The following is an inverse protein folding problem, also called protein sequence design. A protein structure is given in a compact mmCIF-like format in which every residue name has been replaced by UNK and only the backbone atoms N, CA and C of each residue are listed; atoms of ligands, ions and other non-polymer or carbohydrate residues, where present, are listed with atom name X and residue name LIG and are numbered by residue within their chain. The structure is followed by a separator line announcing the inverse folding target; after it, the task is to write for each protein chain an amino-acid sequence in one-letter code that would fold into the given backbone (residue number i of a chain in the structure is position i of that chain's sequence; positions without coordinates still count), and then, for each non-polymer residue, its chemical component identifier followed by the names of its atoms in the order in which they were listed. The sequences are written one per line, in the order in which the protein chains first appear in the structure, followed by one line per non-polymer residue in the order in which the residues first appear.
data_IF_141921311182
#
_entry.id   IF_141921311182
#
_cell.length_a   1.000
_cell.length_b   1.000
_cell.length_c   1.000
_cell.angle_alpha   90.00
_cell.angle_beta   90.00
_cell.angle_gamma   90.00
#
_symmetry.space_group_name_H-M   'P 1'
#
loop_
_entity.id
_entity.type
_entity.pdbx_description
1 polymer ?
#
# COMPACT_ATOMS: atom_id res chain seq x y z
N UNK A 1 -9.99 13.38 12.92
CA UNK A 1 -9.20 12.09 12.71
C UNK A 1 -10.68 11.20 11.89
N UNK A 2 -10.68 10.62 11.17
CA UNK A 2 -11.35 10.28 9.75
C UNK A 2 -11.55 8.76 10.02
N UNK A 3 -12.88 8.38 10.47
CA UNK A 3 -12.37 6.80 10.71
C UNK A 3 -12.59 5.79 9.62
N UNK A 4 -12.79 4.08 9.67
CA UNK A 4 -12.96 3.86 8.48
C UNK A 4 -14.07 4.28 7.53
N UNK A 5 -15.20 3.99 8.33
CA UNK A 5 -16.34 4.21 7.81
C UNK A 5 -16.84 5.55 6.73
N UNK A 6 -16.05 6.52 7.21
CA UNK A 6 -15.71 7.83 6.48
C UNK A 6 -14.91 7.75 5.33
N UNK A 7 -13.58 6.94 5.57
CA UNK A 7 -12.21 7.34 4.70
C UNK A 7 -13.27 6.22 3.56
N UNK A 8 -13.84 5.38 3.54
CA UNK A 8 -14.41 4.64 2.37
C UNK A 8 -15.36 4.99 2.09
N UNK A 9 -16.29 5.63 2.71
CA UNK A 9 -17.48 6.75 2.26
C UNK A 9 -16.74 7.66 1.25
N UNK A 10 -16.01 8.34 1.51
CA UNK A 10 -15.02 9.47 0.98
C UNK A 10 -14.22 8.99 -0.33
N UNK A 11 -13.36 8.33 0.27
CA UNK A 11 -12.56 7.61 -1.12
C UNK A 11 -13.81 6.85 -2.03
N UNK A 12 -15.24 6.44 -1.91
CA UNK A 12 -15.93 5.96 -3.00
C UNK A 12 -16.11 7.09 -3.62
N UNK A 13 -17.02 8.18 -3.06
CA UNK A 13 -17.22 9.26 -3.54
C UNK A 13 -16.13 10.11 -4.29
N UNK A 14 -15.13 9.91 -4.15
CA UNK A 14 -14.11 10.45 -4.91
C UNK A 14 -13.99 10.17 -6.23
N UNK A 15 -14.09 8.68 -6.56
CA UNK A 15 -13.93 7.91 -7.93
C UNK A 15 -15.46 7.66 -8.39
N UNK A 16 -16.49 8.25 -7.90
CA UNK A 16 -17.88 8.77 -8.11
C UNK A 16 -18.42 7.14 -8.23
N UNK A 17 -18.20 6.20 -7.41
CA UNK A 17 -18.51 4.99 -7.53
C UNK A 17 -19.92 4.86 -6.13
N UNK A 18 -21.22 4.16 -6.73
CA UNK A 18 -22.05 3.88 -5.69
C UNK A 18 -21.28 2.85 -5.20
N UNK A 19 -22.89 2.27 -3.85
CA UNK A 19 -22.16 1.45 -3.14
C UNK A 19 -21.73 0.58 -3.67
N UNK A 20 -23.39 -0.04 -4.96
CA UNK A 20 -23.35 -1.22 -5.66
C UNK A 20 -21.92 -1.35 -6.00
N UNK A 21 -21.54 -0.25 -7.12
CA UNK A 21 -20.55 -0.57 -8.12
C UNK A 21 -19.41 -0.94 -7.19
N UNK A 22 -18.98 -0.25 -5.85
CA UNK A 22 -18.21 -0.65 -5.09
C UNK A 22 -18.32 -2.01 -4.49
N UNK A 23 -19.05 -2.50 -4.29
CA UNK A 23 -19.24 -3.82 -3.49
C UNK A 23 -19.19 -5.10 -4.70
N UNK A 24 -19.67 -4.86 -6.04
CA UNK A 24 -18.63 -5.61 -7.19
C UNK A 24 -17.72 -5.63 -7.47
N UNK A 25 -16.71 -4.66 -7.46
CA UNK A 25 -15.62 -4.63 -7.48
C UNK A 25 -14.80 -5.09 -6.32
N UNK A 26 -15.44 -5.44 -5.41
CA UNK A 26 -15.25 -5.65 -4.21
C UNK A 26 -15.01 -7.83 -3.90
N UNK A 27 -16.06 -7.91 -4.74
CA UNK A 27 -17.22 -9.04 -4.36
C UNK A 27 -18.13 -8.84 -3.03
N UNK A 28 -18.60 -7.83 -2.63
CA UNK A 28 -19.31 -8.03 -1.17
C UNK A 28 -20.58 -6.81 -1.85
N UNK A 29 -21.99 -7.68 -1.07
CA UNK A 29 -23.27 -7.08 -1.68
C UNK A 29 -23.32 -5.26 -1.51
N UNK A 30 -24.14 -4.71 -1.80
CA UNK A 30 -24.05 -3.74 -1.50
C UNK A 30 -24.58 -2.89 0.11
N UNK A 31 -25.23 -4.43 0.53
CA UNK A 31 -25.70 -3.68 2.13
C UNK A 31 -24.30 -4.19 2.96
N UNK A 32 -23.35 -5.14 2.61
CA UNK A 32 -22.39 -4.80 3.17
C UNK A 32 -21.40 -3.78 2.99
N UNK A 33 -21.54 -3.17 1.75
CA UNK A 33 -21.10 -1.81 1.71
C UNK A 33 -21.41 -0.49 2.82
N UNK A 34 -22.65 -0.97 2.83
CA UNK A 34 -23.71 0.37 3.28
C UNK A 34 -23.44 0.04 4.95
N UNK A 35 -22.83 -1.49 5.26
CA UNK A 35 -22.59 -1.59 6.96
C UNK A 35 -21.17 -0.67 7.40
N UNK A 36 -20.65 -1.37 6.25
CA UNK A 36 -18.81 -0.52 6.28
C UNK A 36 -18.82 0.82 6.44
N UNK A 37 -19.92 1.73 6.08
CA UNK A 37 -20.08 3.21 5.86
C UNK A 37 -20.95 3.37 7.02
N UNK A 38 -21.58 3.14 7.68
CA UNK A 38 -23.08 3.47 8.32
C UNK A 38 -22.78 2.80 9.62
N UNK A 39 -22.75 1.57 9.66
CA UNK A 39 -22.42 0.67 10.81
C UNK A 39 -21.43 0.55 11.41
N UNK A 40 -20.21 1.07 10.90
CA UNK A 40 -19.20 0.76 11.79
C UNK A 40 -18.64 -0.81 11.71
N UNK A 41 -19.28 -1.62 10.80
CA UNK A 41 -19.04 -3.01 10.47
C UNK A 41 -17.45 -2.80 10.28
N UNK A 42 -16.21 -3.71 10.66
CA UNK A 42 -15.36 -3.68 9.29
C UNK A 42 -15.30 -5.31 8.73
N UNK A 43 -14.82 -4.87 7.55
CA UNK A 43 -14.39 -6.14 6.91
C UNK A 43 -13.55 -7.19 7.34
N UNK A 44 -13.16 -8.23 6.92
CA UNK A 44 -12.32 -9.13 6.97
C UNK A 44 -11.23 -8.89 5.88
N UNK A 45 -9.94 -9.22 6.44
CA UNK A 45 -8.70 -8.77 6.06
C UNK A 45 -8.59 -9.32 4.46
N UNK A 46 -9.12 -9.96 3.80
CA UNK A 46 -9.04 -10.00 2.39
C UNK A 46 -9.81 -9.47 1.65
N UNK A 47 -11.07 -8.91 2.10
CA UNK A 47 -12.15 -7.45 2.15
C UNK A 47 -11.10 -6.55 1.54
N UNK A 48 -10.43 -5.93 2.81
CA UNK A 48 -9.90 -5.16 3.29
C UNK A 48 -8.88 -4.55 2.29
N UNK A 49 -8.25 -5.67 1.67
CA UNK A 49 -7.42 -5.36 0.85
C UNK A 49 -7.62 -5.44 -0.47
N UNK A 50 -8.88 -5.92 -0.78
CA UNK A 50 -10.15 -5.38 -2.09
C UNK A 50 -10.40 -4.21 -2.00
N UNK A 51 -10.77 -3.83 -0.86
CA UNK A 51 -11.13 -2.07 -0.67
C UNK A 51 -10.13 -1.43 -1.17
N UNK A 52 -9.13 -1.70 -0.58
CA UNK A 52 -7.65 -0.64 -0.88
C UNK A 52 -7.37 -0.29 -2.18
N UNK A 53 -7.66 -1.75 -2.71
CA UNK A 53 -7.47 -1.75 -4.03
C UNK A 53 -8.21 -1.11 -5.19
N UNK A 54 -9.68 -1.55 -4.46
CA UNK A 54 -10.38 -0.87 -5.74
C UNK A 54 -10.58 1.09 -5.19
N UNK A 55 -10.56 1.40 -3.87
CA UNK A 55 -10.59 2.53 -3.85
C UNK A 55 -9.32 3.24 -4.27
N UNK A 56 -8.14 2.90 -4.34
CA UNK A 56 -6.97 3.36 -5.18
C UNK A 56 -6.17 3.91 -3.43
N UNK A 57 -6.50 3.31 -2.43
CA UNK A 57 -5.81 4.02 -1.37
C UNK A 57 -4.77 2.82 -0.37
N UNK A 58 -4.27 2.74 0.00
CA UNK A 58 -3.32 1.92 1.35
C UNK A 58 -4.24 1.48 2.34
N UNK A 59 -4.14 -0.20 2.39
CA UNK A 59 -4.62 -0.57 4.22
C UNK A 59 -4.21 -0.32 4.76
N UNK A 60 -2.95 0.77 5.11
CA UNK A 60 -2.46 1.46 6.20
C UNK A 60 -3.42 2.86 6.61
N UNK A 61 -3.99 3.34 5.48
CA UNK A 61 -4.68 4.50 5.28
C UNK A 61 -6.18 3.82 6.03
N UNK A 62 -6.70 2.96 5.47
CA UNK A 62 -7.87 2.48 5.91
C UNK A 62 -7.73 1.66 7.46
N UNK A 63 -6.97 1.57 7.88
CA UNK A 63 -6.92 0.65 9.40
C UNK A 63 -6.29 1.87 10.59
N UNK A 64 -5.74 2.60 9.71
CA UNK A 64 -5.04 3.51 11.37
C UNK A 64 -5.71 4.85 10.91
N UNK A 65 -6.35 5.22 12.15
CA UNK A 65 -7.03 6.63 12.18
C UNK A 65 -5.96 8.01 12.16
N UNK A 66 -4.98 7.84 12.65
CA UNK A 66 -3.65 8.56 12.54
C UNK A 66 -3.35 9.05 11.51
N UNK A 67 -3.73 8.27 10.15
CA UNK A 67 -3.01 8.61 8.82
C UNK A 67 -4.53 9.35 8.01
N UNK A 68 -3.95 10.59 8.13
CA UNK A 68 -4.69 10.89 7.18
C UNK A 68 -4.94 11.64 5.72
N UNK A 69 -3.76 11.34 5.30
CA UNK A 69 -4.09 11.72 3.67
C UNK A 69 -4.04 10.28 3.44
N UNK A 70 -4.95 10.65 2.21
CA UNK A 70 -5.20 9.23 0.99
C UNK A 70 -4.40 8.39 0.10
N UNK A 71 -3.29 9.36 -0.29
CA UNK A 71 -2.00 8.93 -0.74
C UNK A 71 -1.07 8.39 0.07
N UNK A 72 -1.10 8.21 1.38
CA UNK A 72 -0.28 7.60 2.50
C UNK A 72 -0.21 5.66 1.50
N UNK A 73 1.13 6.20 1.54
CA UNK A 73 1.57 4.66 1.13
C UNK A 73 1.55 4.13 -0.03
N UNK A 74 0.87 4.83 -1.25
CA UNK A 74 0.76 5.04 -2.56
C UNK A 74 2.42 4.56 -3.54
N UNK A 75 3.06 5.56 -3.08
CA UNK A 75 4.27 5.20 -3.73
C UNK A 75 4.98 4.42 -3.19
N UNK A 76 4.75 3.52 -1.91
CA UNK A 76 5.66 2.23 -1.70
C UNK A 76 4.90 1.57 -2.55
N UNK A 77 3.68 1.46 -2.75
CA UNK A 77 3.06 0.53 -3.74
C UNK A 77 3.45 0.08 -5.10
N UNK A 78 4.35 1.14 -5.89
CA UNK A 78 5.10 1.27 -7.05
C UNK A 78 6.50 0.60 -6.84
N UNK A 79 7.02 1.36 -5.90
CA UNK A 79 8.34 0.71 -5.85
C UNK A 79 8.43 -1.01 -5.01
N UNK A 80 7.15 -1.32 -4.38
CA UNK A 80 7.29 -3.09 -4.07
C UNK A 80 6.89 -3.85 -5.56
N UNK A 81 5.93 -3.14 -6.40
CA UNK A 81 5.63 -4.11 -7.16
C UNK A 81 6.87 -4.06 -8.20
N UNK A 82 7.66 -3.05 -8.72
CA UNK A 82 8.95 -3.42 -9.72
C UNK A 82 9.63 -3.79 -8.43
N UNK A 83 10.10 -3.98 -7.34
CA UNK A 83 11.29 -5.05 -6.57
C UNK A 83 10.32 -6.44 -6.83
N UNK A 84 9.44 -6.61 -6.91
CA UNK A 84 8.68 -7.79 -6.82
C UNK A 84 8.99 -8.37 -8.57
N UNK A 85 8.98 -7.44 -9.68
CA UNK A 85 9.37 -7.93 -10.95
C UNK A 85 10.85 -8.31 -10.92
N UNK A 86 11.69 -7.61 -10.33
CA UNK A 86 13.21 -7.51 -10.19
C UNK A 86 13.75 -8.53 -9.69
N UNK A 87 12.93 -8.94 -8.39
CA UNK A 87 13.62 -9.69 -7.57
C UNK A 87 13.25 -10.81 -7.18
N UNK A 88 11.56 -11.17 -6.85
CA UNK A 88 10.98 -11.92 -6.88
C UNK A 88 9.68 -11.58 -5.38
N UNK A 89 9.01 -12.57 -5.30
CA UNK A 89 8.15 -12.04 -3.99
C UNK A 89 9.01 -11.63 -2.41
N UNK A 90 9.78 -12.84 -2.09
CA UNK A 90 10.75 -12.39 -0.57
C UNK A 90 11.73 -10.80 -0.92
N UNK A 91 12.00 -11.02 -1.68
CA UNK A 91 12.66 -9.61 -1.82
C UNK A 91 11.10 -8.11 -1.82
N UNK A 92 10.17 -8.15 -2.35
CA UNK A 92 9.25 -7.34 -2.59
C UNK A 92 8.67 -6.91 -0.90
N UNK A 93 8.81 -8.08 -0.14
CA UNK A 93 8.48 -8.29 1.10
C UNK A 93 9.55 -7.38 1.67
N UNK A 94 10.55 -7.95 1.56
CA UNK A 94 11.34 -6.54 2.51
C UNK A 94 11.55 -5.63 2.22
N UNK A 95 11.43 -5.06 1.08
CA UNK A 95 11.29 -3.71 0.63
C UNK A 95 9.98 -3.02 1.16
N UNK A 96 8.92 -3.89 1.95
CA UNK A 96 7.92 -3.22 1.67
C UNK A 96 7.99 -3.05 3.46
N UNK A 97 8.80 -3.61 4.05
CA UNK A 97 9.10 -4.06 5.49
C UNK A 97 9.56 -2.25 5.79
N UNK A 98 10.95 -2.25 4.56
CA UNK A 98 11.69 -1.31 4.80
C UNK A 98 11.11 -0.05 4.63
N UNK A 99 10.07 0.45 3.67
CA UNK A 99 9.59 1.15 3.54
C UNK A 99 8.74 1.65 4.10
N UNK A 100 7.58 0.65 5.01
CA UNK A 100 7.18 0.97 5.95
C UNK A 100 8.00 1.51 7.29
N UNK A 101 8.64 1.03 7.54
CA UNK A 101 9.56 1.34 8.75
C UNK A 101 10.00 3.08 8.76
N UNK A 102 10.45 3.39 7.51
CA UNK A 102 10.50 4.80 7.14
C UNK A 102 9.00 5.58 7.42
N UNK A 103 8.65 5.03 6.27
CA UNK A 103 7.28 5.67 6.71
C UNK A 103 6.77 6.50 7.94
N UNK A 104 6.85 5.57 8.56
CA UNK A 104 6.62 5.98 10.55
C UNK A 104 7.65 7.28 10.66
N UNK A 105 8.59 7.76 10.27
CA UNK A 105 9.35 8.44 10.11
C UNK A 105 8.89 9.42 9.86
N UNK A 106 8.07 9.65 8.91
CA UNK A 106 7.75 11.16 8.48
C UNK A 106 5.75 11.51 8.33
N UNK A 107 5.30 10.36 9.40
CA UNK A 107 3.54 10.78 9.94
C UNK A 107 3.40 11.93 10.76
N UNK A 108 4.96 12.54 11.06
CA UNK A 108 4.62 13.94 11.63
C UNK A 108 4.45 14.70 10.90
N UNK A 109 4.32 14.79 9.73
CA UNK A 109 4.27 15.69 8.28
C UNK A 109 5.47 16.61 8.54
N UNK A 110 6.61 16.26 8.85
CA UNK A 110 7.85 16.70 8.96
C UNK A 110 8.38 17.33 7.47
N UNK A 111 7.99 16.64 6.44
CA UNK A 111 8.49 16.35 4.50
C UNK A 111 7.03 16.32 3.85
N UNK A 112 7.34 17.34 2.84
CA UNK A 112 6.40 17.36 1.89
C UNK A 112 6.68 15.83 0.96
N UNK A 113 5.32 15.96 -0.22
CA UNK A 113 5.24 14.95 -0.68
C UNK A 113 6.31 14.41 -1.48
N UNK A 114 7.02 15.52 -2.50
CA UNK A 114 8.67 15.49 -2.90
C UNK A 114 10.11 15.31 -2.40
N UNK A 115 10.03 15.32 -1.26
CA UNK A 115 10.90 14.80 -0.16
C UNK A 115 10.67 13.48 0.34
N UNK A 116 9.33 12.84 0.63
CA UNK A 116 9.25 11.77 0.64
C UNK A 116 9.73 10.35 -0.71
N UNK A 117 8.93 11.14 -2.12
CA UNK A 117 9.16 10.38 -2.81
C UNK A 117 10.83 9.98 -3.24
N UNK A 118 11.58 11.22 -3.02
CA UNK A 118 12.89 11.51 -2.85
C UNK A 118 13.56 10.80 -2.48
N UNK A 119 13.16 10.22 -0.73
CA UNK A 119 13.45 9.23 -0.04
C UNK A 119 13.65 8.35 -0.40
N UNK A 120 12.32 7.73 -1.02
CA UNK A 120 12.16 6.02 -0.97
C UNK A 120 12.43 5.68 -2.35
N UNK A 121 12.87 6.56 -3.25
CA UNK A 121 13.29 6.21 -4.16
C UNK A 121 14.78 6.06 -4.20
N UNK A 122 15.78 6.35 -3.13
CA UNK A 122 17.00 6.35 -2.81
C UNK A 122 16.96 5.11 -2.02
N UNK A 123 16.39 4.95 -0.95
CA UNK A 123 16.28 3.60 -0.32
C UNK A 123 16.29 2.71 -1.56
N UNK A 124 15.13 2.41 -2.12
CA UNK A 124 14.73 1.16 -3.22
C UNK A 124 15.97 1.12 -3.87
N UNK A 125 16.64 2.27 -4.51
CA UNK A 125 17.64 1.98 -5.42
C UNK A 125 18.55 1.51 -4.60
N UNK A 126 18.70 2.17 -3.83
CA UNK A 126 20.38 1.13 -2.90
C UNK A 126 20.15 -0.40 -2.37
N UNK A 127 18.61 -0.57 -2.21
CA UNK A 127 18.37 -2.09 -2.26
C UNK A 127 18.56 -2.81 -3.51
N UNK A 128 18.10 -2.32 -4.67
CA UNK A 128 18.44 -2.98 -5.72
C UNK A 128 19.73 -3.08 -6.46
N UNK A 129 20.81 -2.29 -5.50
CA UNK A 129 21.85 -2.32 -6.28
C UNK A 129 22.67 -3.34 -5.39
N UNK A 130 22.35 -3.40 -3.69
CA UNK A 130 22.70 -4.09 -2.98
C UNK A 130 22.39 -5.83 -3.31
N UNK A 131 21.09 -6.34 -3.71
CA UNK A 131 20.37 -7.12 -4.47
C UNK A 131 21.15 -7.70 -5.95
N UNK A 132 21.10 -6.72 -6.79
CA UNK A 132 22.61 -6.78 -7.85
C UNK A 132 23.74 -7.34 -7.66
N UNK A 133 24.29 -6.73 -6.53
CA UNK A 133 25.88 -7.15 -6.08
C UNK A 133 25.73 -8.83 -5.75
N UNK A 134 24.37 -9.36 -5.00
CA UNK A 134 24.67 -10.20 -4.14
C UNK A 134 24.71 -11.35 -5.26
N UNK A 135 23.54 -11.11 -6.12
CA UNK A 135 23.10 -11.83 -7.19
C UNK A 135 24.68 -12.55 -7.84
N UNK A 136 25.15 -11.57 -8.15
CA UNK A 136 26.42 -11.30 -9.29
C UNK A 136 27.39 -12.02 -8.52
N UNK A 137 27.64 -12.03 -6.90
CA UNK A 137 28.48 -13.00 -6.34
C UNK A 137 28.27 -14.37 -6.16
N UNK A 138 26.80 -14.56 -5.33
CA UNK A 138 26.08 -16.19 -5.40
C UNK A 138 25.39 -16.47 -6.60
N UNK A 139 25.02 -15.87 -7.20
CA UNK A 139 24.83 -16.89 -8.60
C UNK A 139 25.55 -16.95 -9.69
N UNK A 140 26.57 -16.73 -9.94
CA UNK A 140 28.07 -16.97 -10.53
C UNK A 140 28.87 -18.90 -10.14
N UNK A 141 28.35 -18.55 -8.24
CA UNK A 141 28.60 -19.75 -7.77
C UNK A 141 27.67 -21.28 -8.09
N UNK A 142 26.33 -20.54 -8.35
CA UNK A 142 25.25 -21.36 -8.53
C UNK A 142 25.45 -21.94 -9.89
N UNK A 143 25.67 -20.99 -10.56
CA UNK A 143 25.97 -21.28 -12.16
C UNK A 143 27.39 -21.94 -12.72
N UNK A 144 28.46 -22.60 -11.85
CA UNK A 144 29.54 -23.13 -12.24
C UNK A 144 29.09 -24.51 -11.61
N UNK A 145 28.39 -25.01 -11.68
CA UNK A 145 28.12 -26.48 -11.98
C UNK A 145 29.09 -27.41 -12.96
#
# INVERSE_FOLDING_TARGET
MKEFSEKVREARRLLSLTQEELGKLVGVSKRAVLAYETAGVLPRQNVKLKLAEALRVSVDYLDKVEIEDPTYGLEKTEYVEETRERFGCKAAKEIDFLLERNSALFAGGALDQEAKDTFFEAVTKAYWAAKDEARKTYGRKVNHK
#
